data_IF_476007734200
#
_entry.id   IF_476007734200
#
_cell.length_a   1.000
_cell.length_b   1.000
_cell.length_c   1.000
_cell.angle_alpha   90.00
_cell.angle_beta   90.00
_cell.angle_gamma   90.00
#
_symmetry.space_group_name_H-M   'P 1'
#
loop_
_entity.id
_entity.type
_entity.pdbx_description
1 polymer ?
#
# COMPACT_ATOMS: atom_id res chain seq x y z
N UNK A 1 45.60 -5.17 46.60
CA UNK A 1 46.43 -6.06 46.82
C UNK A 1 45.84 -7.00 47.21
N UNK A 2 44.51 -7.89 46.25
CA UNK A 2 43.92 -8.92 46.44
C UNK A 2 43.86 -10.32 45.81
N UNK A 3 43.90 -11.13 46.55
CA UNK A 3 44.33 -12.84 46.01
C UNK A 3 43.52 -13.27 45.18
N UNK A 4 43.53 -14.40 44.34
CA UNK A 4 42.83 -15.24 43.37
C UNK A 4 43.27 -16.50 43.56
N UNK A 5 42.63 -17.06 44.60
CA UNK A 5 42.86 -18.23 44.72
C UNK A 5 42.81 -19.40 43.66
N UNK A 6 43.79 -20.57 43.50
CA UNK A 6 43.31 -21.60 42.55
C UNK A 6 42.50 -22.53 42.98
N UNK A 7 41.44 -23.04 41.65
CA UNK A 7 41.45 -24.56 41.92
C UNK A 7 40.20 -24.72 41.38
N UNK A 8 40.90 -25.75 39.88
CA UNK A 8 39.48 -26.85 39.12
C UNK A 8 38.50 -25.97 38.25
N UNK A 9 39.04 -25.76 37.05
CA UNK A 9 38.25 -26.59 36.10
C UNK A 9 37.33 -25.74 34.87
N UNK A 10 37.39 -25.29 33.68
CA UNK A 10 36.30 -25.36 32.78
C UNK A 10 35.61 -24.10 32.64
N UNK A 11 36.74 -23.00 31.77
CA UNK A 11 35.78 -22.14 31.03
C UNK A 11 35.47 -20.60 31.59
N UNK A 12 36.56 -19.87 31.91
CA UNK A 12 36.64 -18.98 31.77
C UNK A 12 36.24 -18.00 30.74
N UNK A 13 35.48 -17.65 30.26
CA UNK A 13 35.01 -17.49 29.02
C UNK A 13 35.81 -16.12 28.19
N UNK A 14 36.32 -15.90 26.93
CA UNK A 14 37.17 -15.18 26.57
C UNK A 14 37.08 -13.50 26.59
N UNK A 15 37.84 -13.00 26.67
CA UNK A 15 38.44 -12.14 26.89
C UNK A 15 37.33 -10.89 25.83
N UNK A 16 36.32 -9.88 26.49
CA UNK A 16 36.02 -8.52 25.55
C UNK A 16 37.63 -7.97 25.52
N UNK A 17 37.89 -7.99 24.15
CA UNK A 17 38.53 -6.79 23.56
C UNK A 17 37.80 -7.03 21.32
N UNK A 18 37.72 -5.96 21.11
CA UNK A 18 37.57 -4.65 21.08
C UNK A 18 36.62 -3.77 20.81
N UNK A 19 36.46 -2.80 21.00
CA UNK A 19 35.36 -2.05 20.06
C UNK A 19 35.88 -0.37 20.29
N UNK A 20 36.88 0.00 19.38
CA UNK A 20 37.32 1.07 18.69
C UNK A 20 35.96 1.49 17.97
N UNK A 21 34.77 1.47 17.83
CA UNK A 21 33.86 2.23 17.24
C UNK A 21 34.68 3.28 16.70
N UNK A 22 34.67 3.80 15.34
CA UNK A 22 34.73 5.27 14.79
C UNK A 22 33.26 5.75 14.03
N UNK A 23 33.37 6.85 14.84
CA UNK A 23 32.40 8.00 13.53
C UNK A 23 32.87 7.86 12.64
N UNK A 24 31.51 7.45 11.94
CA UNK A 24 31.52 7.62 10.42
C UNK A 24 31.97 9.22 9.65
N UNK A 25 31.63 9.61 10.65
CA UNK A 25 31.06 11.44 9.89
C UNK A 25 32.78 11.93 9.85
N UNK A 26 33.38 11.35 11.32
CA UNK A 26 34.29 12.86 11.57
C UNK A 26 35.57 11.57 12.38
N UNK A 27 35.33 10.00 12.19
CA UNK A 27 36.92 9.65 12.65
C UNK A 27 37.30 9.29 14.14
N UNK A 28 36.36 9.96 14.95
CA UNK A 28 36.19 10.14 16.53
C UNK A 28 35.81 8.67 17.14
N UNK A 29 36.83 8.14 18.00
CA UNK A 29 36.52 6.94 19.10
C UNK A 29 35.21 7.16 19.56
N UNK A 30 34.41 6.28 19.90
CA UNK A 30 33.22 6.37 20.68
C UNK A 30 33.09 5.01 21.77
N UNK A 31 32.99 5.74 22.79
CA UNK A 31 32.41 4.69 23.75
C UNK A 31 31.25 3.41 23.63
N UNK A 32 31.46 2.32 23.81
CA UNK A 32 30.64 1.05 23.59
C UNK A 32 28.89 1.85 23.54
N UNK A 33 28.60 3.13 24.82
CA UNK A 33 27.46 2.42 24.68
C UNK A 33 26.85 4.54 23.71
N UNK A 34 27.93 4.89 23.16
CA UNK A 34 27.34 5.84 22.39
C UNK A 34 26.02 6.30 21.91
N UNK A 35 25.07 7.18 21.78
CA UNK A 35 24.12 7.17 21.51
C UNK A 35 24.37 8.54 20.03
N UNK A 36 25.11 9.26 20.59
CA UNK A 36 26.14 10.71 19.79
C UNK A 36 27.26 10.62 19.63
N UNK A 37 28.10 10.91 18.67
CA UNK A 37 29.08 11.47 18.73
C UNK A 37 29.36 12.53 18.91
N UNK A 38 30.32 12.56 20.56
CA UNK A 38 30.53 13.40 21.45
C UNK A 38 31.47 14.74 20.58
N UNK A 39 31.94 14.50 19.61
CA UNK A 39 32.77 15.42 18.93
C UNK A 39 32.32 16.02 17.63
N UNK A 40 31.68 15.47 17.26
CA UNK A 40 30.91 16.12 16.17
C UNK A 40 28.97 16.02 16.19
N UNK A 41 28.66 15.44 16.93
CA UNK A 41 27.06 15.47 17.18
C UNK A 41 26.52 14.51 16.35
N UNK A 42 26.87 13.33 15.44
CA UNK A 42 26.14 12.71 14.28
C UNK A 42 25.72 11.79 15.52
N UNK A 43 24.65 10.65 15.35
CA UNK A 43 23.61 9.99 15.80
C UNK A 43 24.47 9.05 15.54
N UNK A 44 25.18 7.48 16.67
CA UNK A 44 26.24 6.80 16.72
C UNK A 44 25.13 5.61 16.70
N UNK A 45 24.22 4.71 16.32
CA UNK A 45 23.63 3.89 16.59
C UNK A 45 22.48 3.04 15.69
N UNK A 46 22.12 4.28 14.66
CA UNK A 46 21.16 4.18 13.52
C UNK A 46 22.35 3.08 11.90
N UNK A 47 22.31 1.74 12.55
CA UNK A 47 22.08 0.87 11.47
C UNK A 47 21.23 0.85 10.21
N UNK A 48 21.79 1.27 9.26
CA UNK A 48 20.87 1.45 7.76
C UNK A 48 19.58 2.29 7.90
N UNK A 49 19.75 3.06 7.91
CA UNK A 49 18.41 4.13 6.17
C UNK A 49 19.38 5.20 5.92
N UNK A 50 19.72 4.84 4.26
CA UNK A 50 20.96 5.77 3.86
C UNK A 50 20.13 6.69 3.37
N UNK A 51 20.73 7.69 3.16
CA UNK A 51 20.49 8.96 2.29
C UNK A 51 19.56 9.34 2.23
N UNK A 52 18.86 11.11 2.56
CA UNK A 52 18.94 12.25 1.98
C UNK A 52 19.72 12.60 1.30
N UNK A 53 18.48 12.39 0.09
CA UNK A 53 19.42 13.09 -1.27
C UNK A 53 17.74 13.11 -2.17
N UNK A 54 17.68 14.55 -2.44
CA UNK A 54 16.54 13.92 -3.36
C UNK A 54 16.51 13.57 -4.96
N UNK A 55 15.72 13.88 -5.30
CA UNK A 55 15.59 13.04 -6.98
C UNK A 55 15.01 11.40 -6.86
N UNK A 56 13.42 11.55 -7.70
CA UNK A 56 12.83 10.58 -7.83
C UNK A 56 13.51 8.89 -7.31
N UNK A 57 11.98 8.12 -8.14
CA UNK A 57 11.74 6.26 -7.86
C UNK A 57 11.11 6.04 -6.54
N UNK A 58 10.06 5.18 -6.73
CA UNK A 58 9.68 4.29 -6.38
C UNK A 58 10.08 3.46 -5.38
N UNK A 59 9.52 2.86 -4.63
CA UNK A 59 10.30 1.68 -3.56
C UNK A 59 9.45 0.54 -3.51
N UNK A 60 10.07 -0.43 -4.10
CA UNK A 60 9.94 -2.06 -3.48
C UNK A 60 8.80 -2.72 -4.08
N UNK A 61 9.05 -3.40 -5.09
CA UNK A 61 8.71 -4.62 -5.54
C UNK A 61 8.54 -5.87 -4.28
N UNK A 62 7.42 -6.31 -4.01
CA UNK A 62 6.81 -7.24 -3.64
C UNK A 62 7.60 -7.98 -1.92
N UNK A 63 7.62 -7.50 -0.93
CA UNK A 63 7.59 -7.79 0.84
C UNK A 63 6.51 -7.75 1.48
N UNK A 64 5.94 -8.78 1.31
CA UNK A 64 5.32 -9.56 2.63
C UNK A 64 4.15 -8.39 2.92
N UNK A 65 3.10 -9.10 2.98
CA UNK A 65 1.59 -8.86 3.99
C UNK A 65 2.08 -8.43 5.49
N UNK A 66 1.88 -7.15 5.61
CA UNK A 66 1.32 -6.94 7.67
C UNK A 66 0.37 -6.21 7.29
N UNK A 67 -1.05 -6.84 6.91
CA UNK A 67 -2.08 -6.85 8.28
C UNK A 67 -1.51 -8.15 8.70
N UNK A 68 -1.93 -8.74 10.18
CA UNK A 68 -2.47 -10.02 10.36
C UNK A 68 -3.18 -10.21 8.93
N UNK A 69 -2.55 -10.98 7.99
CA UNK A 69 -3.54 -11.57 7.13
C UNK A 69 -3.41 -11.04 5.54
N UNK A 70 -2.91 -9.94 5.32
CA UNK A 70 -2.94 -9.57 3.98
C UNK A 70 -2.19 -8.53 3.17
N UNK A 71 -1.33 -8.40 2.70
CA UNK A 71 -0.48 -7.51 1.95
C UNK A 71 -1.16 -6.33 0.74
N UNK A 72 -1.00 -4.55 1.63
CA UNK A 72 -1.73 -3.32 0.94
C UNK A 72 -2.09 -3.55 -0.57
N UNK A 73 -1.45 -4.20 -1.31
CA UNK A 73 -1.15 -3.95 -2.85
C UNK A 73 -2.46 -4.94 -3.28
N UNK A 74 -2.67 -5.85 -2.00
CA UNK A 74 -3.52 -7.15 -2.24
C UNK A 74 -5.24 -6.45 -1.77
N UNK A 75 -4.83 -5.70 -0.67
CA UNK A 75 -6.33 -5.05 -0.43
C UNK A 75 -6.48 -3.88 -1.08
N UNK A 76 -5.71 -3.44 -1.95
CA UNK A 76 -5.91 -1.99 -2.88
C UNK A 76 -6.75 -3.14 -4.52
N UNK A 77 -6.70 -4.26 -4.17
CA UNK A 77 -7.51 -5.48 -5.03
C UNK A 77 -8.70 -5.45 -4.86
N UNK A 78 -8.32 -6.02 -3.74
CA UNK A 78 -9.95 -6.27 -3.31
C UNK A 78 -10.86 -5.15 -2.97
N UNK A 79 -10.06 -3.74 -2.92
CA UNK A 79 -11.13 -3.23 -2.97
C UNK A 79 -12.39 -3.64 -4.01
N UNK A 80 -11.48 -3.42 -5.58
CA UNK A 80 -12.47 -3.52 -6.64
C UNK A 80 -13.48 -4.94 -6.65
N UNK A 81 -13.38 -5.90 -5.86
CA UNK A 81 -13.65 -7.38 -6.18
C UNK A 81 -15.01 -6.89 -5.33
N UNK A 82 -14.96 -6.58 -4.06
CA UNK A 82 -16.13 -6.47 -2.92
C UNK A 82 -16.31 -5.06 -3.24
N UNK A 83 -16.59 -4.35 -4.20
CA UNK A 83 -17.23 -2.89 -4.12
C UNK A 83 -18.90 -3.51 -4.21
N UNK A 84 -20.10 -2.95 -3.13
CA UNK A 84 -19.68 -1.18 -2.35
C UNK A 84 -19.13 -2.36 -0.66
N UNK A 85 -18.93 -3.29 -0.54
CA UNK A 85 -18.99 -3.82 0.84
C UNK A 85 -17.58 -3.35 1.37
N UNK A 86 -16.41 -3.59 0.02
CA UNK A 86 -14.85 -3.14 0.82
C UNK A 86 -14.83 -1.90 0.59
N UNK A 87 -15.44 -0.62 0.47
CA UNK A 87 -15.43 0.64 0.64
C UNK A 87 -15.73 0.82 2.33
N UNK A 88 -16.50 0.20 3.21
CA UNK A 88 -16.84 -0.06 4.32
C UNK A 88 -16.29 -0.49 4.63
N UNK A 89 -15.92 -1.53 4.34
CA UNK A 89 -14.49 -2.37 5.93
C UNK A 89 -13.40 -1.75 5.20
N UNK A 90 -12.60 -1.53 4.50
CA UNK A 90 -11.52 -1.09 4.29
C UNK A 90 -10.97 0.19 5.13
N UNK A 91 -12.27 1.31 4.98
CA UNK A 91 -11.99 2.62 5.77
C UNK A 91 -12.52 2.49 6.73
N UNK A 92 -13.20 1.58 7.80
CA UNK A 92 -13.59 1.24 9.69
C UNK A 92 -12.28 0.49 9.62
N UNK A 93 -11.49 -0.72 8.91
CA UNK A 93 -10.46 -0.83 9.69
C UNK A 93 -9.12 0.15 9.58
N UNK A 94 -8.96 0.00 11.32
CA UNK A 94 -8.11 1.14 11.02
C UNK A 94 -6.36 1.03 10.79
N UNK A 95 -5.91 -0.32 10.33
CA UNK A 95 -4.88 -0.50 9.96
C UNK A 95 -4.86 -0.48 8.27
N UNK A 96 -5.98 -0.29 7.75
CA UNK A 96 -5.96 -0.08 6.52
C UNK A 96 -5.92 1.46 5.61
N UNK A 97 -7.01 2.03 7.15
CA UNK A 97 -7.42 3.88 6.63
C UNK A 97 -6.09 4.21 6.58
N UNK A 98 -4.79 4.09 7.77
CA UNK A 98 -3.55 4.96 7.71
C UNK A 98 -2.89 4.56 6.54
N UNK A 99 -3.37 3.57 5.31
CA UNK A 99 -2.36 3.56 4.12
C UNK A 99 -3.16 4.65 3.43
N UNK A 100 -2.21 5.03 2.92
CA UNK A 100 -2.75 6.31 1.42
C UNK A 100 -3.14 5.34 0.04
N UNK A 101 -2.10 4.08 0.18
CA UNK A 101 -2.38 3.10 -1.56
C UNK A 101 -3.83 2.96 -1.83
N UNK A 102 -4.03 2.03 -0.11
CA UNK A 102 -5.39 1.22 0.16
C UNK A 102 -6.47 2.27 0.11
N UNK A 103 -6.33 3.47 0.37
CA UNK A 103 -7.17 4.62 0.79
C UNK A 103 -7.52 5.52 -0.93
N UNK A 104 -6.72 5.36 -1.86
CA UNK A 104 -7.05 5.56 -3.22
C UNK A 104 -7.33 4.72 -4.25
N UNK A 105 -7.26 3.55 -3.66
CA UNK A 105 -8.15 2.13 -4.69
C UNK A 105 -9.34 2.21 -4.36
N UNK A 106 -9.88 1.88 -2.76
CA UNK A 106 -10.75 2.15 -2.15
C UNK A 106 -12.04 3.43 -2.82
N UNK A 107 -11.60 4.52 -3.00
CA UNK A 107 -11.97 5.90 -3.15
C UNK A 107 -12.08 5.12 -4.84
N UNK A 108 -11.17 5.05 -5.38
CA UNK A 108 -11.27 4.96 -7.14
C UNK A 108 -12.24 3.79 -7.50
N UNK A 109 -12.22 2.50 -6.77
CA UNK A 109 -13.18 1.47 -6.55
C UNK A 109 -14.37 1.60 -6.19
N UNK A 110 -14.63 2.91 -5.13
CA UNK A 110 -16.00 3.71 -5.17
C UNK A 110 -16.53 4.55 -5.81
N UNK A 111 -15.86 5.28 -7.15
CA UNK A 111 -16.37 5.72 -7.60
C UNK A 111 -16.56 5.35 -9.21
N UNK A 112 -15.97 4.10 -9.28
CA UNK A 112 -16.23 3.45 -10.37
C UNK A 112 -17.69 2.41 -10.61
N UNK A 113 -17.60 2.18 -9.22
CA UNK A 113 -19.04 1.25 -9.30
C UNK A 113 -19.95 2.11 -8.83
N UNK A 114 -20.06 3.54 -8.55
CA UNK A 114 -20.87 4.18 -8.54
C UNK A 114 -21.57 4.25 -9.60
N UNK A 115 -20.66 5.21 -10.30
CA UNK A 115 -20.54 5.51 -11.96
C UNK A 115 -21.51 5.03 -12.85
N UNK A 116 -20.50 3.48 -12.37
CA UNK A 116 -21.28 2.14 -13.24
C UNK A 116 -22.69 2.20 -12.69
N UNK A 117 -23.19 2.41 -11.54
CA UNK A 117 -24.21 2.20 -10.87
C UNK A 117 -25.47 3.22 -11.49
N UNK A 118 -24.87 4.43 -11.85
CA UNK A 118 -25.51 5.14 -12.49
C UNK A 118 -25.97 4.87 -13.43
N UNK A 119 -25.01 4.17 -14.68
CA UNK A 119 -24.95 4.27 -16.21
C UNK A 119 -25.77 2.99 -16.60
N UNK A 120 -25.87 1.81 -15.18
CA UNK A 120 -26.38 1.27 -15.10
C UNK A 120 -28.13 1.04 -15.03
N UNK A 121 -28.25 1.85 -14.42
CA UNK A 121 -29.59 2.24 -14.15
C UNK A 121 -30.62 3.75 -15.52
N UNK A 122 -29.67 4.21 -15.92
CA UNK A 122 -29.46 4.76 -17.52
C UNK A 122 -30.17 3.82 -18.53
N UNK A 123 -29.10 2.67 -18.49
CA UNK A 123 -29.37 2.03 -19.48
C UNK A 123 -30.48 0.78 -19.04
N UNK A 124 -30.92 0.88 -18.40
CA UNK A 124 -31.62 -0.40 -17.70
C UNK A 124 -33.02 0.54 -18.03
N UNK A 125 -33.85 1.99 -17.45
CA UNK A 125 -34.58 2.96 -18.62
C UNK A 125 -35.07 2.57 -20.02
N UNK A 126 -33.58 2.98 -20.59
CA UNK A 126 -33.28 3.11 -22.43
C UNK A 126 -33.74 1.48 -22.71
N UNK A 127 -33.44 0.18 -22.10
CA UNK A 127 -33.33 -1.03 -22.46
C UNK A 127 -35.20 -1.33 -22.62
N UNK A 128 -35.72 -0.85 -21.04
CA UNK A 128 -36.86 -1.59 -20.57
C UNK A 128 -38.18 -0.82 -22.04
N UNK A 129 -37.53 0.27 -22.19
CA UNK A 129 -38.63 0.96 -23.73
C UNK A 129 -38.00 0.10 -24.95
N UNK A 130 -36.77 0.21 -24.96
CA UNK A 130 -36.77 -0.85 -26.20
C UNK A 130 -37.37 -2.24 -26.50
N UNK A 131 -37.44 -2.79 -24.86
CA UNK A 131 -38.39 -3.84 -24.86
C UNK A 131 -39.67 -4.35 -25.27
N UNK A 132 -40.61 -3.10 -25.52
CA UNK A 132 -41.81 -2.49 -25.81
C UNK A 132 -41.57 -3.69 -27.32
N UNK A 133 -40.45 -3.39 -28.08
CA UNK A 133 -40.59 -4.13 -29.67
C UNK A 133 -39.71 -5.88 -29.63
N UNK A 134 -40.56 -6.06 -29.44
CA UNK A 134 -40.59 -7.99 -29.16
C UNK A 134 -39.31 -8.08 -29.97
N UNK A 135 -38.41 -9.56 -29.95
CA UNK A 135 -37.24 -9.76 -30.34
C UNK A 135 -36.14 -8.77 -30.88
N UNK A 136 -36.57 -7.79 -31.69
CA UNK A 136 -35.56 -6.82 -31.78
C UNK A 136 -35.04 -6.02 -30.61
N UNK A 137 -35.71 -5.61 -30.05
CA UNK A 137 -35.40 -5.15 -28.93
C UNK A 137 -34.89 -5.43 -27.40
N UNK A 138 -35.31 -6.85 -27.55
CA UNK A 138 -34.66 -8.13 -26.61
C UNK A 138 -32.88 -8.21 -27.23
N UNK A 139 -33.03 -8.60 -28.21
CA UNK A 139 -31.41 -8.84 -28.89
C UNK A 139 -31.11 -7.47 -28.75
N UNK A 140 -31.43 -6.21 -29.39
CA UNK A 140 -30.75 -5.11 -29.23
C UNK A 140 -30.28 -4.41 -27.70
N UNK A 141 -31.34 -4.89 -26.72
CA UNK A 141 -30.84 -4.69 -25.43
C UNK A 141 -29.85 -5.93 -24.85
N UNK A 142 -29.55 -6.97 -25.02
CA UNK A 142 -29.02 -7.67 -24.92
C UNK A 142 -27.38 -7.68 -25.47
N UNK A 143 -27.27 -7.34 -26.44
CA UNK A 143 -25.87 -6.90 -26.67
C UNK A 143 -25.72 -5.41 -25.96
N UNK A 144 -26.58 -4.51 -25.92
CA UNK A 144 -26.02 -3.28 -24.62
C UNK A 144 -25.72 -3.71 -23.37
N UNK A 145 -26.10 -4.42 -22.61
CA UNK A 145 -25.72 -4.70 -21.43
C UNK A 145 -24.46 -5.69 -21.80
N UNK A 146 -24.59 -6.49 -22.37
CA UNK A 146 -23.01 -7.41 -23.05
C UNK A 146 -22.06 -6.35 -23.07
N UNK A 147 -22.09 -5.23 -24.16
CA UNK A 147 -20.97 -4.21 -24.28
C UNK A 147 -20.66 -3.58 -23.01
N UNK A 148 -21.60 -3.52 -22.01
CA UNK A 148 -21.38 -2.94 -20.77
C UNK A 148 -20.72 -3.06 -19.69
N UNK A 149 -21.19 -4.42 -19.72
CA UNK A 149 -20.43 -5.67 -18.61
C UNK A 149 -18.89 -5.91 -19.18
N UNK A 150 -18.95 -6.01 -20.45
CA UNK A 150 -17.37 -6.48 -20.94
C UNK A 150 -16.44 -4.97 -20.63
N UNK A 151 -16.98 -3.68 -20.77
CA UNK A 151 -16.17 -2.39 -20.53
C UNK A 151 -15.88 -2.28 -18.84
N UNK A 152 -16.84 -2.68 -18.34
CA UNK A 152 -16.94 -2.46 -16.84
C UNK A 152 -15.82 -3.54 -15.58
N UNK A 153 -15.84 -4.83 -16.77
CA UNK A 153 -14.87 -6.11 -16.53
C UNK A 153 -13.64 -5.69 -16.84
N UNK A 154 -13.29 -4.72 -17.84
CA UNK A 154 -12.19 -4.41 -18.33
C UNK A 154 -11.66 -3.23 -17.68
N UNK A 155 -12.35 -2.30 -17.13
CA UNK A 155 -11.74 -1.08 -16.10
C UNK A 155 -11.58 -1.72 -15.00
N UNK A 156 -12.03 -2.93 -14.60
CA UNK A 156 -11.92 -3.62 -13.30
C UNK A 156 -11.14 -4.13 -12.62
N UNK A 157 -10.22 -4.88 -13.94
CA UNK A 157 -9.64 -6.07 -14.21
C UNK A 157 -8.29 -5.28 -14.56
N UNK A 158 -8.18 -4.52 -14.89
CA UNK A 158 -6.91 -3.07 -15.43
C UNK A 158 -6.22 -2.15 -14.18
N UNK A 159 -7.92 -1.93 -13.43
CA UNK A 159 -7.40 -1.38 -11.99
C UNK A 159 -7.23 -2.22 -10.87
N UNK A 160 -7.53 -3.36 -10.84
CA UNK A 160 -7.38 -4.63 -10.13
C UNK A 160 -5.50 -4.90 -10.63
N UNK A 161 -5.12 -5.51 -11.74
CA UNK A 161 -3.77 -5.15 -12.17
C UNK A 161 -2.75 -4.39 -11.68
N UNK A 162 -3.00 -3.04 -11.83
CA UNK A 162 -2.39 -1.86 -11.34
C UNK A 162 -2.35 -2.19 -9.92
N UNK A 163 -3.30 -1.98 -9.35
CA UNK A 163 -3.22 -2.11 -7.72
C UNK A 163 -2.65 -3.41 -7.34
N UNK A 164 -2.73 -4.64 -8.01
CA UNK A 164 -1.66 -5.76 -8.12
C UNK A 164 0.10 -5.17 -7.43
N UNK A 165 0.11 -4.41 -8.76
CA UNK A 165 1.53 -4.07 -9.04
C UNK A 165 1.82 -2.99 -7.80
N UNK A 166 1.11 -2.64 -7.16
CA UNK A 166 1.62 -1.39 -6.17
C UNK A 166 1.52 0.02 -6.78
N UNK A 167 1.12 0.00 -8.29
CA UNK A 167 0.99 0.89 -8.75
C UNK A 167 -0.29 2.03 -8.51
N UNK A 168 -0.44 3.38 -8.51
CA UNK A 168 -1.37 4.37 -8.38
C UNK A 168 -1.94 5.11 -9.60
N UNK A 169 -2.57 4.27 -9.96
CA UNK A 169 -3.17 4.15 -11.42
C UNK A 169 -4.76 4.84 -11.22
N UNK A 170 -4.63 6.48 -11.50
CA UNK A 170 -5.96 6.79 -11.78
C UNK A 170 -5.94 7.16 -13.02
N UNK A 171 -8.07 6.50 -12.84
CA UNK A 171 -8.53 6.80 -14.12
C UNK A 171 -8.68 8.27 -14.28
N UNK A 172 -8.84 8.27 -15.62
CA UNK A 172 -8.71 10.03 -16.69
C UNK A 172 -9.65 10.75 -15.88
N UNK A 173 -11.10 10.48 -15.85
CA UNK A 173 -12.25 10.42 -15.49
C UNK A 173 -12.35 11.05 -14.28
N UNK A 174 -12.10 9.80 -13.46
CA UNK A 174 -12.75 9.54 -12.06
C UNK A 174 -11.36 9.73 -10.99
N UNK A 175 -10.44 9.58 -11.11
CA UNK A 175 -9.00 9.23 -10.89
C UNK A 175 -8.53 11.09 -9.70
N UNK A 176 -9.30 12.21 -10.30
CA UNK A 176 -8.72 13.10 -9.59
C UNK A 176 -9.34 13.71 -8.12
N UNK A 177 -10.75 13.13 -8.62
CA UNK A 177 -11.56 13.19 -7.49
C UNK A 177 -11.40 12.65 -6.12
N UNK A 178 -10.63 11.02 -6.46
CA UNK A 178 -10.48 10.07 -5.55
C UNK A 178 -9.21 10.61 -4.56
N UNK A 179 -8.37 10.98 -5.53
CA UNK A 179 -7.12 11.59 -4.91
C UNK A 179 -7.02 12.91 -3.97
N UNK A 180 -8.17 13.62 -4.62
CA UNK A 180 -8.72 15.06 -3.70
C UNK A 180 -9.29 14.10 -2.04
N UNK A 181 -9.87 13.24 -2.09
CA UNK A 181 -10.80 12.40 -1.29
C UNK A 181 -9.79 12.00 -0.26
N UNK A 182 -8.35 11.05 -1.36
CA UNK A 182 -7.40 10.27 0.35
C UNK A 182 -6.83 11.85 1.11
N UNK A 183 -6.29 12.61 0.13
CA UNK A 183 -5.97 13.69 0.36
C UNK A 183 -6.18 14.40 1.61
N UNK A 184 -7.59 14.67 1.82
CA UNK A 184 -8.60 15.03 3.46
C UNK A 184 -8.57 14.42 4.01
N UNK A 185 -8.28 12.81 4.76
CA UNK A 185 -8.60 12.14 5.58
C UNK A 185 -7.02 11.68 6.25
N UNK A 186 -6.29 12.83 6.03
CA UNK A 186 -4.55 13.09 6.45
C UNK A 186 -5.34 13.58 8.41
#
# INVERSE_FOLDING_TARGET
MGRCGSQAGWFCKGGRRPVTAVCAKCGAALTADAVFCSSCGSPVGARSGVNAGAEANQPDTARGLELPGIAFNVAGLLCYLLWPVALVFFLLVGPYNRNGFVRFHAYQAAFLGLAGAVVAITLQIMTSILALIPVLGWIAGAFIWFSYAIILLILIIVSMYKAYNGEWYSLPVIGNFAREQAEKLK
#
